data_IF_903670229381
#
_entry.id   IF_903670229381
#
_cell.length_a   1.000
_cell.length_b   1.000
_cell.length_c   1.000
_cell.angle_alpha   90.00
_cell.angle_beta   90.00
_cell.angle_gamma   90.00
#
_symmetry.space_group_name_H-M   'P 1'
#
loop_
_entity.id
_entity.type
_entity.pdbx_description
1 polymer ?
#
# COMPACT_ATOMS: atom_id res chain seq x y z
N UNK A 1 5.43 -4.82 23.17
CA UNK A 1 3.39 -4.88 22.56
C UNK A 1 4.50 -5.86 21.59
N UNK A 2 3.78 -6.45 20.77
CA UNK A 2 4.34 -7.24 19.36
C UNK A 2 3.44 -6.79 18.37
N UNK A 3 3.71 -6.95 16.92
CA UNK A 3 2.76 -6.79 15.93
C UNK A 3 1.44 -6.92 15.87
N UNK A 4 0.96 -8.32 16.46
CA UNK A 4 0.08 -9.09 16.27
C UNK A 4 -0.87 -8.79 17.71
N UNK A 5 -0.29 -8.88 18.88
CA UNK A 5 -1.08 -7.75 19.78
C UNK A 5 -1.84 -6.63 19.64
N UNK A 6 -0.89 -5.94 19.10
CA UNK A 6 -1.58 -4.41 18.46
C UNK A 6 -2.88 -4.02 17.45
N UNK A 7 -2.06 -5.38 16.55
CA UNK A 7 -3.34 -5.21 15.44
C UNK A 7 -4.87 -5.71 16.23
N UNK A 8 -4.42 -7.07 17.02
CA UNK A 8 -6.05 -6.98 17.54
C UNK A 8 -6.42 -6.11 18.47
N UNK A 9 -5.98 -5.04 19.33
CA UNK A 9 -6.14 -4.17 20.02
C UNK A 9 -6.96 -3.00 19.34
N UNK A 10 -6.36 -2.89 17.74
CA UNK A 10 -7.12 -1.53 17.25
C UNK A 10 -8.37 -2.45 16.47
N UNK A 11 -8.10 -3.89 16.15
CA UNK A 11 -9.18 -4.81 15.45
C UNK A 11 -10.13 -4.56 16.28
N UNK A 12 -10.09 -5.02 17.70
CA UNK A 12 -11.47 -4.91 19.16
C UNK A 12 -12.06 -3.40 18.83
N UNK A 13 -11.03 -2.63 19.07
CA UNK A 13 -11.53 -0.90 19.05
C UNK A 13 -12.14 -1.06 18.08
N UNK A 14 -12.20 -1.03 16.70
CA UNK A 14 -12.70 -0.53 15.24
C UNK A 14 -14.16 -1.98 15.60
N UNK A 15 -14.27 -2.71 16.30
CA UNK A 15 -15.83 -3.78 16.32
C UNK A 15 -16.26 -2.87 17.70
N UNK A 16 -15.88 -2.55 18.68
CA UNK A 16 -16.62 -2.03 19.77
C UNK A 16 -17.46 -1.01 19.69
N UNK A 17 -17.61 -0.48 18.52
CA UNK A 17 -18.71 0.84 18.20
C UNK A 17 -18.73 2.00 18.87
N UNK A 18 -17.56 2.27 19.52
CA UNK A 18 -17.55 3.18 20.67
C UNK A 18 -17.40 4.79 19.97
N UNK A 19 -16.59 4.12 19.29
CA UNK A 19 -16.18 5.70 18.61
C UNK A 19 -17.05 5.75 17.40
N UNK A 20 -17.91 5.71 17.29
CA UNK A 20 -19.21 5.94 16.45
C UNK A 20 -19.77 7.12 16.38
N UNK A 21 -19.33 7.76 15.33
CA UNK A 21 -19.78 9.68 15.81
C UNK A 21 -20.78 9.99 14.22
N UNK A 22 -22.37 10.19 14.40
CA UNK A 22 -22.98 10.54 12.81
C UNK A 22 -22.03 9.42 11.90
N UNK A 23 -22.34 8.47 12.02
CA UNK A 23 -22.37 7.30 10.79
C UNK A 23 -20.78 6.99 10.65
N UNK A 24 -20.14 7.46 11.27
CA UNK A 24 -18.88 6.99 11.17
C UNK A 24 -18.16 6.89 12.28
N UNK A 25 -17.18 5.70 12.04
CA UNK A 25 -16.66 4.62 12.70
C UNK A 25 -14.81 5.43 13.17
N UNK A 26 -14.92 6.48 13.95
CA UNK A 26 -13.53 7.27 13.81
C UNK A 26 -11.88 5.93 14.04
N UNK A 27 -12.65 5.18 15.03
CA UNK A 27 -11.33 3.73 14.68
C UNK A 27 -10.98 3.39 13.68
N UNK A 28 -11.57 3.48 12.67
CA UNK A 28 -11.03 3.15 11.66
C UNK A 28 -10.35 4.34 10.72
N UNK A 29 -10.97 5.03 10.91
CA UNK A 29 -9.90 7.00 10.06
C UNK A 29 -8.69 6.73 11.26
N UNK A 30 -8.57 6.19 12.53
CA UNK A 30 -7.33 6.98 13.15
C UNK A 30 -6.33 5.20 12.99
N UNK A 31 -6.86 4.46 12.86
CA UNK A 31 -6.15 2.80 12.87
C UNK A 31 -4.50 2.97 12.48
N UNK A 32 -4.36 3.32 11.77
CA UNK A 32 -2.95 3.67 11.08
C UNK A 32 -2.01 4.50 11.85
N UNK A 33 -2.80 5.70 13.04
CA UNK A 33 -1.67 5.99 13.26
C UNK A 33 -1.19 5.17 14.94
N UNK A 34 -2.68 4.22 15.10
CA UNK A 34 -2.36 3.77 16.40
C UNK A 34 -1.10 2.74 16.22
N UNK A 35 -0.07 2.15 15.57
CA UNK A 35 0.65 1.27 15.52
C UNK A 35 1.86 1.69 15.96
N UNK A 36 2.18 2.73 16.32
CA UNK A 36 3.39 3.63 16.60
C UNK A 36 2.95 3.61 17.84
N UNK A 37 3.34 3.22 18.76
CA UNK A 37 3.87 3.27 20.41
C UNK A 37 4.44 3.79 20.96
N UNK A 38 5.68 4.70 20.32
CA UNK A 38 6.65 4.91 20.64
C UNK A 38 6.27 6.77 21.05
N UNK A 39 7.20 6.96 22.20
CA UNK A 39 7.16 8.15 22.81
C UNK A 39 7.42 9.45 21.93
N UNK A 40 7.81 9.20 20.56
CA UNK A 40 8.12 10.05 19.67
C UNK A 40 7.16 10.09 18.58
N UNK A 41 6.48 9.07 18.80
CA UNK A 41 4.73 8.50 18.09
C UNK A 41 3.86 9.17 18.62
N UNK A 42 4.04 9.25 19.93
CA UNK A 42 2.81 9.78 20.79
C UNK A 42 2.74 11.64 20.73
N UNK A 43 4.42 11.95 20.74
CA UNK A 43 4.75 13.71 20.56
C UNK A 43 4.10 13.86 19.37
N UNK A 44 4.30 13.19 18.25
CA UNK A 44 3.94 13.70 17.39
C UNK A 44 2.23 13.68 16.44
N UNK A 45 1.54 12.83 17.54
CA UNK A 45 0.18 12.26 17.58
C UNK A 45 -0.31 13.60 17.65
N UNK A 46 -0.12 13.75 19.11
CA UNK A 46 -0.82 15.33 19.95
C UNK A 46 0.14 16.49 19.27
N UNK A 47 1.19 16.82 18.82
CA UNK A 47 1.06 18.01 17.68
C UNK A 47 0.02 17.94 16.61
N UNK A 48 0.49 16.74 15.80
CA UNK A 48 -0.54 16.94 14.75
C UNK A 48 -1.59 16.91 15.21
N UNK A 49 -2.37 16.50 16.07
CA UNK A 49 -4.23 16.66 16.88
C UNK A 49 -4.53 17.39 16.72
N UNK A 50 -3.67 18.67 17.49
CA UNK A 50 -3.94 19.77 18.23
C UNK A 50 -3.35 20.84 17.20
N UNK A 51 -2.49 21.46 16.11
CA UNK A 51 -1.49 22.03 15.39
C UNK A 51 -1.69 21.94 14.06
N UNK A 52 -2.09 20.63 13.39
CA UNK A 52 -2.84 20.59 12.11
C UNK A 52 -3.69 20.67 11.99
N UNK A 53 -4.31 21.65 10.48
CA UNK A 53 -5.65 21.40 10.27
C UNK A 53 -5.60 20.78 8.97
N UNK A 54 -6.57 20.36 8.49
CA UNK A 54 -6.71 19.10 6.66
C UNK A 54 -7.37 20.80 5.77
N UNK A 55 -6.45 21.07 5.19
CA UNK A 55 -7.41 22.14 3.96
C UNK A 55 -7.42 21.36 2.89
N UNK A 56 -8.99 21.48 2.20
CA UNK A 56 -8.88 21.44 0.83
C UNK A 56 -8.74 21.96 -0.11
N UNK A 57 -8.24 21.49 -1.14
CA UNK A 57 -7.74 22.58 -2.53
C UNK A 57 -9.00 21.97 -3.29
N UNK A 58 -9.91 22.45 -4.07
CA UNK A 58 -10.58 21.80 -5.64
C UNK A 58 -9.95 22.62 -6.38
N UNK A 59 -10.05 21.84 -7.70
CA UNK A 59 -9.43 22.34 -8.55
C UNK A 59 -10.29 22.14 -10.01
N UNK A 60 -11.33 21.74 -9.54
CA UNK A 60 -12.51 22.17 -10.88
C UNK A 60 -13.80 21.85 -10.12
N UNK A 61 -14.36 22.95 -10.47
CA UNK A 61 -15.78 23.39 -9.57
C UNK A 61 -16.99 23.14 -10.22
N UNK A 62 -17.29 22.49 -11.54
CA UNK A 62 -18.01 21.87 -12.29
C UNK A 62 -18.76 20.78 -11.20
N UNK A 63 -20.18 21.10 -10.95
CA UNK A 63 -21.00 19.92 -10.28
C UNK A 63 -21.02 18.73 -11.33
N UNK A 64 -20.01 17.73 -10.79
CA UNK A 64 -19.98 16.48 -11.38
C UNK A 64 -20.40 15.22 -10.62
N UNK A 65 -21.23 14.15 -11.50
CA UNK A 65 -21.55 13.18 -10.80
C UNK A 65 -20.53 12.61 -9.85
N UNK A 66 -18.87 12.45 -10.10
CA UNK A 66 -18.03 11.70 -9.37
C UNK A 66 -17.03 12.87 -9.00
N UNK A 67 -16.79 12.66 -7.51
CA UNK A 67 -15.54 12.87 -7.23
C UNK A 67 -14.36 12.37 -6.82
N UNK A 68 -13.54 12.61 -7.27
CA UNK A 68 -12.10 11.84 -6.79
C UNK A 68 -11.25 12.84 -6.23
N UNK A 69 -10.68 12.00 -4.92
CA UNK A 69 -10.08 12.41 -3.93
C UNK A 69 -9.11 12.06 -3.39
N UNK A 70 -7.90 13.12 -3.48
CA UNK A 70 -6.61 12.36 -3.00
C UNK A 70 -6.30 12.97 -1.93
N UNK A 71 -5.61 12.10 -1.27
CA UNK A 71 -5.11 13.04 -0.10
C UNK A 71 -3.03 12.89 0.15
N UNK A 72 -2.73 12.28 -0.67
CA UNK A 72 -0.99 12.19 -0.34
C UNK A 72 -0.14 13.27 -1.53
N UNK A 73 -0.59 14.37 -1.99
CA UNK A 73 0.42 14.89 -2.75
C UNK A 73 1.35 15.63 -1.93
N UNK A 74 0.88 16.26 -0.55
CA UNK A 74 1.68 16.80 0.53
C UNK A 74 2.50 15.99 0.56
N UNK A 75 3.06 14.81 0.60
CA UNK A 75 4.05 13.63 0.96
C UNK A 75 4.98 14.03 -0.32
N UNK A 76 5.00 14.17 -1.47
CA UNK A 76 5.82 14.85 -2.59
C UNK A 76 6.55 13.01 -3.10
N UNK A 77 5.17 11.88 -3.38
CA UNK A 77 5.57 10.78 -3.65
C UNK A 77 5.26 10.53 -5.01
N UNK A 78 6.19 10.73 -5.93
CA UNK A 78 6.33 11.02 -7.44
C UNK A 78 5.69 9.61 -7.90
N UNK A 79 6.22 8.69 -7.21
CA UNK A 79 5.30 7.24 -7.50
C UNK A 79 3.43 7.00 -6.94
N UNK A 80 2.93 8.18 -6.29
CA UNK A 80 1.75 7.81 -6.49
C UNK A 80 1.02 9.01 -7.03
N UNK A 81 1.82 9.88 -7.13
CA UNK A 81 1.10 11.38 -7.81
C UNK A 81 0.72 11.29 -9.22
N UNK A 82 0.64 10.69 -9.97
CA UNK A 82 0.20 10.03 -11.38
C UNK A 82 -0.87 9.07 -11.52
N UNK A 83 -1.33 8.66 -10.25
CA UNK A 83 -2.42 7.68 -10.16
C UNK A 83 -3.82 8.81 -10.33
N UNK A 84 -3.73 9.86 -9.36
CA UNK A 84 -5.33 10.70 -9.37
C UNK A 84 -5.24 11.41 -11.30
N UNK A 85 -4.19 12.03 -11.70
CA UNK A 85 -3.99 12.40 -12.82
C UNK A 85 -4.38 11.03 -13.96
N UNK A 86 -4.24 9.91 -13.97
CA UNK A 86 -4.71 9.09 -14.46
C UNK A 86 -6.14 8.47 -14.78
N UNK A 87 -6.71 8.71 -13.19
CA UNK A 87 -8.11 8.69 -13.25
C UNK A 87 -8.69 9.60 -13.57
N UNK A 88 -8.29 10.54 -13.17
CA UNK A 88 -9.07 11.60 -13.98
C UNK A 88 -9.63 11.92 -15.54
N UNK A 89 -8.11 11.64 -16.23
CA UNK A 89 -7.88 11.35 -17.63
C UNK A 89 -9.31 10.21 -18.16
N UNK A 90 -9.26 9.16 -17.55
CA UNK A 90 -10.04 8.01 -17.78
C UNK A 90 -11.57 8.26 -17.53
N UNK A 91 -11.91 9.27 -16.21
CA UNK A 91 -13.13 9.55 -16.04
C UNK A 91 -13.54 11.09 -16.96
N UNK A 92 -12.62 11.72 -17.32
CA UNK A 92 -12.78 12.91 -17.99
C UNK A 92 -13.83 13.76 -17.20
N UNK A 93 -14.71 14.51 -18.00
CA UNK A 93 -15.54 15.59 -17.90
C UNK A 93 -16.66 15.09 -16.86
N UNK A 94 -16.92 13.76 -16.42
CA UNK A 94 -17.58 13.94 -15.06
C UNK A 94 -17.03 13.87 -13.48
N UNK A 95 -15.75 13.45 -13.94
CA UNK A 95 -15.01 14.24 -12.78
C UNK A 95 -15.06 15.41 -12.26
N UNK A 96 -14.99 16.12 -11.14
CA UNK A 96 -14.65 17.11 -9.77
C UNK A 96 -13.44 16.47 -9.32
N UNK A 97 -12.18 17.18 -8.93
CA UNK A 97 -10.80 16.87 -8.02
C UNK A 97 -10.61 17.87 -6.94
N UNK A 98 -10.74 17.17 -6.26
CA UNK A 98 -10.05 17.65 -4.99
C UNK A 98 -8.72 16.76 -4.39
N UNK A 99 -8.02 17.66 -3.64
CA UNK A 99 -6.91 16.93 -2.99
C UNK A 99 -6.75 17.68 -1.03
N UNK A 100 -6.74 17.18 -0.19
CA UNK A 100 -5.73 17.43 0.94
C UNK A 100 -4.77 17.50 1.59
N UNK A 101 -4.10 18.54 1.95
CA UNK A 101 -3.24 19.01 2.93
C UNK A 101 -3.38 19.11 4.27
N UNK A 102 -1.97 19.07 4.80
CA UNK A 102 -2.31 19.40 6.62
C UNK A 102 -1.41 20.30 6.68
N UNK A 103 -2.23 21.24 6.64
CA UNK A 103 -1.77 23.48 7.31
C UNK A 103 -1.73 23.09 8.77
N UNK A 104 -0.31 23.97 9.60
CA UNK A 104 0.07 24.11 10.75
C UNK A 104 -1.70 25.46 11.34
N UNK A 105 -2.29 25.14 12.40
CA UNK A 105 -3.23 26.30 12.67
C UNK A 105 -3.21 25.71 14.11
N UNK A 106 -3.54 27.36 15.01
CA UNK A 106 -3.39 27.09 16.11
C UNK A 106 -4.81 27.15 16.48
N UNK A 107 -5.92 27.66 15.60
CA UNK A 107 -7.29 27.63 15.96
C UNK A 107 -7.48 26.10 15.24
N UNK A 108 -7.00 24.81 15.54
CA UNK A 108 -6.99 23.68 15.09
C UNK A 108 -7.36 22.76 16.67
N UNK A 109 -6.76 23.68 17.41
CA UNK A 109 -6.06 22.77 18.83
C UNK A 109 -7.64 23.37 19.86
N UNK A 110 -7.68 24.35 19.51
CA UNK A 110 -9.30 24.94 20.11
C UNK A 110 -10.11 24.15 19.50
N UNK A 111 -10.50 24.24 17.91
CA UNK A 111 -10.98 22.99 17.27
C UNK A 111 -11.47 21.25 18.13
N UNK A 112 -10.03 20.60 18.22
CA UNK A 112 -9.80 19.41 18.73
C UNK A 112 -10.40 19.51 20.92
N UNK A 113 -10.02 20.62 21.22
CA UNK A 113 -10.33 20.63 22.32
C UNK A 113 -11.44 20.50 22.64
N UNK A 114 -12.80 21.09 22.54
CA UNK A 114 -14.00 21.48 22.23
C UNK A 114 -14.86 19.96 21.65
N UNK A 115 -13.83 19.19 21.36
CA UNK A 115 -14.60 17.34 21.14
C UNK A 115 -14.26 16.43 21.77
N UNK A 116 -12.92 17.16 22.50
CA UNK A 116 -12.43 16.36 23.25
C UNK A 116 -12.69 15.15 23.77
N UNK A 117 -13.97 16.11 24.89
CA UNK A 117 -14.20 14.86 26.37
C UNK A 117 -14.91 13.67 25.97
N UNK A 118 -15.52 14.32 24.51
CA UNK A 118 -17.01 13.54 23.75
C UNK A 118 -15.81 12.11 23.03
N UNK A 119 -14.93 12.55 22.57
CA UNK A 119 -14.24 11.59 21.79
C UNK A 119 -13.23 10.60 22.59
N UNK A 120 -13.31 11.19 24.11
CA UNK A 120 -12.19 10.36 25.18
C UNK A 120 -12.99 9.25 25.65
N UNK A 121 -14.75 9.35 25.98
CA UNK A 121 -15.67 8.33 26.00
C UNK A 121 -15.52 7.62 24.50
N UNK A 122 -15.73 7.91 23.39
CA UNK A 122 -16.05 7.22 22.55
C UNK A 122 -14.54 6.00 22.05
N UNK A 123 -13.31 6.43 22.78
CA UNK A 123 -11.89 5.70 23.01
C UNK A 123 -11.96 4.68 24.11
N UNK A 124 -13.31 4.04 24.95
CA UNK A 124 -13.39 3.41 25.60
C UNK A 124 -12.90 2.28 25.46
N UNK A 125 -13.88 1.28 24.20
CA UNK A 125 -13.29 0.28 23.65
C UNK A 125 -11.94 0.13 23.31
N UNK A 126 -11.13 1.02 23.20
CA UNK A 126 -9.18 1.24 22.83
C UNK A 126 -9.05 0.89 24.08
N UNK A 127 -8.71 -0.81 24.49
CA UNK A 127 -8.12 -1.20 25.36
C UNK A 127 -6.76 -1.00 25.81
N UNK A 128 -6.17 -0.46 26.29
CA UNK A 128 -4.57 0.45 26.09
C UNK A 128 -4.74 1.24 27.69
N UNK A 129 -3.17 1.55 27.53
CA UNK A 129 -2.97 2.51 28.50
C UNK A 129 -3.16 4.10 28.45
N UNK A 130 -3.55 4.97 29.58
CA UNK A 130 -4.40 5.59 29.37
C UNK A 130 -3.70 7.03 28.45
N UNK A 131 -2.38 6.94 28.66
CA UNK A 131 -1.76 7.96 27.69
C UNK A 131 -1.86 8.19 25.76
N UNK A 132 -2.15 6.14 25.55
CA UNK A 132 -2.50 5.92 23.80
C UNK A 132 -4.23 6.14 24.33
N UNK A 133 -4.92 6.27 25.17
CA UNK A 133 -6.43 6.91 25.20
C UNK A 133 -6.41 8.07 24.76
N UNK A 134 -6.14 8.66 25.74
CA UNK A 134 -5.17 10.57 25.25
C UNK A 134 -5.32 10.84 23.95
N UNK A 135 -3.67 10.18 23.13
CA UNK A 135 -3.51 9.84 21.99
C UNK A 135 -4.71 10.04 21.29
N UNK A 136 -5.20 8.72 21.05
CA UNK A 136 -6.53 8.61 20.28
C UNK A 136 -7.49 9.27 20.63
N UNK A 137 -8.26 9.78 21.76
CA UNK A 137 -9.03 10.81 21.35
C UNK A 137 -9.06 12.19 21.07
N UNK A 138 -7.79 12.65 20.93
CA UNK A 138 -7.16 13.49 20.25
C UNK A 138 -7.36 13.59 18.92
N UNK A 139 -6.64 12.46 18.23
CA UNK A 139 -6.63 11.70 16.92
C UNK A 139 -8.82 12.14 16.58
N UNK A 140 -9.38 11.38 16.91
CA UNK A 140 -10.40 11.07 17.13
C UNK A 140 -11.67 12.39 16.94
N UNK A 141 -10.83 13.57 18.05
CA UNK A 141 -11.57 14.72 17.77
C UNK A 141 -11.26 16.02 17.31
N UNK A 142 -9.94 15.65 16.56
CA UNK A 142 -9.04 15.98 15.30
C UNK A 142 -10.21 15.65 14.22
N UNK A 143 -10.07 14.08 13.44
CA UNK A 143 -10.77 14.16 12.10
C UNK A 143 -12.57 14.49 12.13
N UNK A 144 -12.81 14.22 13.71
CA UNK A 144 -14.56 14.94 13.94
C UNK A 144 -14.45 16.48 13.37
N UNK A 145 -13.07 17.51 13.84
CA UNK A 145 -13.78 18.62 13.17
C UNK A 145 -13.06 18.68 11.27
N UNK A 146 -12.10 17.98 10.98
CA UNK A 146 -11.89 17.69 9.91
C UNK A 146 -13.33 17.43 8.98
N UNK A 147 -14.07 16.71 9.30
CA UNK A 147 -15.27 15.87 8.91
C UNK A 147 -16.55 17.01 8.89
N UNK A 148 -16.48 18.07 9.66
CA UNK A 148 -17.77 19.07 9.78
C UNK A 148 -17.07 20.14 8.65
N UNK A 149 -15.72 20.65 9.01
CA UNK A 149 -15.67 21.98 8.77
C UNK A 149 -14.70 21.62 6.79
N UNK A 150 -14.39 20.39 6.86
CA UNK A 150 -13.39 20.66 5.07
C UNK A 150 -13.99 19.56 4.59
N UNK A 151 -14.83 18.01 4.89
CA UNK A 151 -15.38 17.26 4.46
C UNK A 151 -16.80 17.57 4.11
N UNK A 152 -17.77 17.75 4.75
CA UNK A 152 -19.14 17.49 4.71
C UNK A 152 -19.78 18.31 3.49
N UNK A 153 -19.04 19.70 3.45
CA UNK A 153 -19.09 20.29 1.78
C UNK A 153 -18.92 19.95 0.71
N UNK A 154 -17.99 18.89 0.76
CA UNK A 154 -17.43 18.83 -0.38
C UNK A 154 -17.94 17.78 -0.94
N UNK A 155 -18.84 16.69 -0.38
CA UNK A 155 -19.54 15.79 -0.66
C UNK A 155 -21.25 16.22 -1.75
N UNK A 156 -20.90 17.43 -1.46
CA UNK A 156 -22.83 18.05 -1.89
C UNK A 156 -22.30 18.28 -3.37
N UNK A 157 -23.57 17.70 -4.16
CA UNK A 157 -23.46 17.66 -5.43
C UNK A 157 -22.62 16.38 -6.46
N UNK A 158 -22.71 15.41 -5.74
CA UNK A 158 -22.08 14.39 -6.33
C UNK A 158 -22.95 13.23 -5.75
N UNK A 159 -22.81 12.15 -7.02
CA UNK A 159 -23.57 10.80 -6.64
C UNK A 159 -22.90 9.46 -6.00
N UNK A 160 -21.30 10.12 -6.31
CA UNK A 160 -19.87 8.98 -6.71
C UNK A 160 -18.80 9.38 -5.82
N UNK A 161 -18.24 9.31 -5.33
CA UNK A 161 -16.92 9.24 -4.53
C UNK A 161 -15.54 8.07 -5.21
N UNK A 162 -14.81 8.32 -5.74
CA UNK A 162 -13.45 7.74 -5.98
C UNK A 162 -12.48 8.60 -5.10
N UNK A 163 -12.25 7.16 -4.04
CA UNK A 163 -10.52 7.45 -3.15
C UNK A 163 -9.12 7.24 -4.28
N UNK A 164 -7.89 7.84 -3.80
CA UNK A 164 -7.36 6.86 -3.75
C UNK A 164 -6.51 5.74 -2.90
N UNK A 165 -7.13 5.95 -1.24
CA UNK A 165 -7.21 4.78 -0.78
C UNK A 165 -7.27 4.81 0.87
N UNK A 166 -8.99 3.90 0.60
CA UNK A 166 -9.38 4.29 2.21
C UNK A 166 -8.69 3.51 3.11
N UNK A 167 -7.33 2.95 3.08
CA UNK A 167 -7.26 2.54 4.51
C UNK A 167 -6.43 4.07 4.74
N UNK A 168 -5.76 5.09 4.42
CA UNK A 168 -5.28 6.32 5.18
C UNK A 168 -6.77 7.07 5.80
N UNK A 169 -6.31 7.78 6.30
CA UNK A 169 -7.29 8.19 7.28
C UNK A 169 -8.34 9.58 6.90
N UNK A 170 -7.62 9.95 5.80
CA UNK A 170 -8.57 11.41 4.87
C UNK A 170 -9.48 10.55 4.41
N UNK A 171 -8.97 9.64 3.23
CA UNK A 171 -9.81 9.02 2.62
C UNK A 171 -10.74 7.96 3.05
N UNK A 172 -10.57 7.40 4.25
CA UNK A 172 -11.24 6.75 4.99
C UNK A 172 -12.51 7.36 5.54
N UNK A 173 -12.14 8.35 6.15
CA UNK A 173 -13.27 9.50 6.73
C UNK A 173 -14.23 9.84 5.49
N UNK A 174 -13.69 10.31 4.44
CA UNK A 174 -14.45 10.58 3.31
C UNK A 174 -15.40 9.48 2.67
N UNK A 175 -14.79 8.20 2.47
CA UNK A 175 -15.08 7.52 2.12
C UNK A 175 -16.37 6.99 3.01
N UNK A 176 -16.65 6.26 4.11
CA UNK A 176 -17.60 6.78 5.56
C UNK A 176 -18.51 7.80 5.09
N UNK A 177 -18.34 8.91 5.35
CA UNK A 177 -19.16 9.93 5.07
C UNK A 177 -20.28 9.82 4.08
N UNK A 178 -19.27 9.79 2.67
CA UNK A 178 -20.33 8.92 1.38
C UNK A 178 -20.93 8.72 1.54
N UNK A 179 -20.81 6.94 2.04
CA UNK A 179 -21.31 5.96 2.44
C UNK A 179 -22.59 6.19 3.24
N UNK A 180 -22.34 7.28 4.40
CA UNK A 180 -23.86 7.67 4.78
C UNK A 180 -24.33 8.77 4.72
N UNK A 181 -23.86 9.46 3.46
CA UNK A 181 -24.79 10.33 2.57
C UNK A 181 -25.69 9.94 1.05
N UNK A 182 -25.17 8.54 1.31
CA UNK A 182 -25.95 7.51 0.18
C UNK A 182 -24.94 7.81 -1.40
N UNK A 183 -23.78 8.28 -1.03
CA UNK A 183 -22.75 8.21 -2.61
C UNK A 183 -22.75 6.48 -2.38
N UNK A 184 -22.27 6.42 -3.62
CA UNK A 184 -21.26 5.30 -4.18
C UNK A 184 -20.07 5.21 -3.91
N UNK A 185 -19.31 4.37 -3.07
CA UNK A 185 -18.15 4.49 -2.92
C UNK A 185 -17.22 3.97 -3.73
N UNK A 186 -15.76 4.26 -4.17
CA UNK A 186 -14.59 3.32 -4.99
C UNK A 186 -13.31 3.78 -4.48
N UNK A 187 -12.84 2.85 -3.87
CA UNK A 187 -11.68 3.18 -3.52
C UNK A 187 -10.15 2.35 -4.70
N UNK A 188 -9.03 3.05 -5.03
CA UNK A 188 -7.85 2.59 -5.53
C UNK A 188 -7.25 1.50 -4.70
N UNK A 189 -6.39 0.90 -5.04
CA UNK A 189 -5.29 -0.15 -4.75
C UNK A 189 -4.12 1.07 -4.96
N UNK A 190 -2.90 0.80 -3.71
CA UNK A 190 -1.61 1.97 -4.35
C UNK A 190 -0.91 0.42 -3.72
N UNK A 191 -0.91 -0.33 -3.09
CA UNK A 191 0.58 -1.17 -3.50
C UNK A 191 -0.26 -2.88 -3.28
N UNK A 192 1.24 -3.63 -3.35
CA UNK A 192 0.38 -4.90 -3.59
C UNK A 192 -0.28 -5.76 -1.92
N UNK A 193 -1.77 -5.76 -2.00
CA UNK A 193 -2.23 -6.03 -0.68
C UNK A 193 -2.31 -7.80 -0.34
N UNK A 194 -1.85 -7.83 0.78
CA UNK A 194 -2.04 -9.27 1.21
C UNK A 194 -2.59 -9.67 2.66
N UNK A 195 -3.25 -10.67 2.96
CA UNK A 195 -3.70 -11.19 4.28
C UNK A 195 -2.60 -11.29 5.46
N UNK A 196 -2.23 -10.56 6.79
CA UNK A 196 -1.49 -11.05 7.31
C UNK A 196 -1.76 -11.91 8.19
N UNK A 197 -0.57 -12.47 8.45
CA UNK A 197 -0.82 -13.59 9.91
C UNK A 197 0.07 -13.78 11.02
N UNK A 198 0.20 -14.00 11.98
CA UNK A 198 0.75 -14.26 13.31
C UNK A 198 2.32 -13.74 13.32
N UNK A 199 2.93 -14.30 11.47
CA UNK A 199 4.58 -14.57 11.45
C UNK A 199 5.23 -13.23 10.63
N UNK A 200 3.87 -12.49 10.14
CA UNK A 200 4.58 -11.00 9.08
C UNK A 200 3.31 -10.40 9.44
N UNK A 201 2.96 -10.16 10.51
CA UNK A 201 1.76 -8.75 11.16
C UNK A 201 2.51 -7.62 10.64
N UNK A 202 1.64 -6.79 10.51
CA UNK A 202 2.23 -5.39 10.16
C UNK A 202 1.13 -4.19 10.57
N UNK A 203 1.59 -3.14 10.23
CA UNK A 203 0.02 -1.93 9.49
C UNK A 203 -0.39 -1.79 8.71
N UNK A 204 0.39 -2.70 7.65
CA UNK A 204 -0.07 -3.13 6.09
C UNK A 204 -1.69 -4.04 6.30
N UNK A 205 -1.63 -4.31 7.69
CA UNK A 205 -3.01 -5.24 7.84
C UNK A 205 -3.98 -4.37 7.48
N UNK A 206 -4.10 -2.48 7.25
CA UNK A 206 -5.16 -1.91 7.35
C UNK A 206 -5.38 -2.06 5.69
N UNK A 207 -5.01 -1.80 5.15
CA UNK A 207 -4.93 -2.17 3.52
C UNK A 207 -6.48 -2.87 3.49
N UNK A 208 -6.42 -4.70 4.62
CA UNK A 208 -8.00 -5.38 3.89
C UNK A 208 -8.48 -4.80 5.81
N UNK A 209 -8.13 -4.45 6.59
CA UNK A 209 -9.13 -4.13 8.05
C UNK A 209 -9.58 -2.71 7.81
N UNK A 210 -9.41 -2.00 7.20
CA UNK A 210 -9.65 -0.19 6.71
C UNK A 210 -10.61 -0.18 5.38
N UNK A 211 -10.88 -1.59 4.63
CA UNK A 211 -11.49 -1.29 3.77
C UNK A 211 -13.13 -0.84 3.88
N UNK A 212 -13.40 -0.10 3.41
CA UNK A 212 -14.82 0.98 4.09
C UNK A 212 -15.69 1.28 2.62
N UNK A 213 -15.01 0.83 1.65
CA UNK A 213 -15.75 1.52 0.54
C UNK A 213 -16.22 0.33 -0.15
N UNK A 214 -17.70 0.54 -1.39
CA UNK A 214 -18.45 -0.54 -1.90
C UNK A 214 -17.55 -1.14 -3.14
N UNK A 215 -16.91 -0.41 -3.67
CA UNK A 215 -16.10 -0.83 -4.40
C UNK A 215 -14.30 -0.69 -3.91
N UNK A 216 -13.74 -1.76 -4.71
CA UNK A 216 -12.08 -1.37 -4.90
C UNK A 216 -11.73 -2.14 -6.07
N UNK A 217 -10.53 -1.36 -6.92
CA UNK A 217 -10.10 -1.27 -7.75
C UNK A 217 -8.54 -2.31 -7.74
N UNK A 218 -8.93 -3.33 -8.15
CA UNK A 218 -7.92 -4.27 -7.66
C UNK A 218 -6.58 -4.37 -8.91
N UNK A 219 -5.39 -4.56 -8.87
CA UNK A 219 -4.45 -4.60 -9.91
C UNK A 219 -4.77 -5.90 -10.44
N UNK A 220 -4.63 -7.00 -9.63
CA UNK A 220 -5.34 -8.19 -10.56
C UNK A 220 -5.77 -9.19 -9.30
N UNK A 221 -5.92 -10.48 -9.85
CA UNK A 221 -6.75 -11.35 -9.04
C UNK A 221 -6.15 -12.11 -8.04
N UNK A 222 -4.86 -11.30 -7.85
CA UNK A 222 -4.01 -11.88 -6.62
C UNK A 222 -4.83 -10.97 -5.26
N UNK A 223 -5.23 -9.90 -5.51
CA UNK A 223 -5.78 -9.16 -4.27
C UNK A 223 -7.21 -9.07 -4.02
N UNK A 224 -7.78 -9.21 -5.35
CA UNK A 224 -9.22 -10.08 -5.34
C UNK A 224 -9.27 -11.60 -4.79
N UNK A 225 -8.29 -11.99 -4.88
CA UNK A 225 -7.90 -13.42 -3.65
C UNK A 225 -7.91 -13.48 -2.22
N UNK A 226 -7.46 -12.48 -1.85
CA UNK A 226 -6.41 -11.77 -1.03
C UNK A 226 -7.76 -11.73 -0.06
N UNK A 227 -8.67 -10.49 -0.49
CA UNK A 227 -9.71 -9.69 0.03
C UNK A 227 -10.90 -10.55 -0.01
N UNK A 228 -11.20 -11.39 -0.70
CA UNK A 228 -12.09 -12.40 -0.47
C UNK A 228 -11.90 -13.77 0.46
N UNK A 229 -10.61 -14.16 0.60
CA UNK A 229 -10.53 -14.74 1.75
C UNK A 229 -10.20 -14.22 3.17
N UNK A 230 -10.22 -12.45 3.36
CA UNK A 230 -10.47 -12.01 4.56
C UNK A 230 -12.35 -12.03 4.76
N UNK A 231 -13.37 -12.06 3.62
CA UNK A 231 -14.68 -12.06 3.80
C UNK A 231 -15.18 -10.83 3.17
N UNK A 232 -14.57 -10.67 1.97
CA UNK A 232 -15.52 -9.47 1.64
C UNK A 232 -15.60 -10.01 0.12
N UNK A 233 -16.85 -9.78 -0.19
CA UNK A 233 -17.54 -10.39 -1.48
C UNK A 233 -17.09 -10.03 -3.05
N UNK A 234 -16.66 -11.04 -3.80
CA UNK A 234 -15.85 -10.75 -4.73
C UNK A 234 -16.53 -9.67 -5.94
N UNK A 235 -17.45 -9.63 -5.67
CA UNK A 235 -18.20 -8.80 -6.48
C UNK A 235 -17.57 -7.35 -6.56
N UNK A 236 -17.69 -6.79 -5.46
CA UNK A 236 -17.04 -5.61 -5.23
C UNK A 236 -15.39 -5.11 -5.13
N UNK A 237 -14.57 -6.49 -5.69
CA UNK A 237 -13.65 -6.12 -6.35
C UNK A 237 -13.04 -6.53 -7.63
N UNK A 238 -13.28 -5.45 -7.96
CA UNK A 238 -13.02 -5.10 -9.35
C UNK A 238 -11.80 -4.96 -10.10
N UNK A 239 -11.03 -6.14 -10.72
CA UNK A 239 -9.47 -6.22 -11.50
C UNK A 239 -9.75 -5.26 -12.21
N UNK A 240 -8.96 -4.30 -12.10
CA UNK A 240 -8.75 -3.13 -13.27
C UNK A 240 -7.04 -2.79 -13.64
N UNK A 241 -6.35 -3.37 -13.21
CA UNK A 241 -5.10 -3.15 -13.41
C UNK A 241 -4.38 -2.12 -12.37
N UNK A 242 -3.22 -2.30 -12.55
CA UNK A 242 -2.41 -0.92 -10.96
C UNK A 242 -2.45 0.15 -12.58
N UNK A 243 -3.38 1.33 -11.90
CA UNK A 243 -3.20 2.57 -12.28
C UNK A 243 -1.98 3.10 -12.90
N UNK A 244 -0.63 2.40 -13.71
CA UNK A 244 0.71 3.04 -13.91
C UNK A 244 0.84 3.36 -14.86
N UNK A 245 2.28 4.37 -15.03
CA UNK A 245 2.69 5.06 -16.31
C UNK A 245 4.04 3.90 -16.64
N UNK A 246 3.73 2.57 -17.36
CA UNK A 246 4.23 1.32 -17.36
C UNK A 246 5.66 2.17 -18.67
N UNK A 247 5.43 2.82 -19.05
CA UNK A 247 6.57 3.69 -20.38
C UNK A 247 7.60 3.56 -19.94
N UNK A 248 8.30 4.04 -18.60
CA UNK A 248 9.14 3.84 -17.66
C UNK A 248 10.02 2.89 -17.26
N UNK A 249 8.81 1.82 -17.24
CA UNK A 249 9.54 0.29 -16.86
C UNK A 249 9.90 -0.79 -18.15
N UNK A 250 9.91 -0.22 -19.51
CA UNK A 250 10.10 -0.84 -20.86
C UNK A 250 11.60 -1.12 -21.14
N UNK A 251 12.01 -2.20 -20.79
CA UNK A 251 12.91 -2.87 -20.84
C UNK A 251 13.28 -2.49 -22.77
N UNK A 252 14.84 -2.78 -23.01
CA UNK A 252 15.18 -2.78 -24.16
C UNK A 252 14.81 -4.55 -25.05
N UNK A 253 14.28 -4.11 -25.34
CA UNK A 253 14.14 -6.32 -26.33
C UNK A 253 15.09 -6.65 -26.86
N UNK A 254 16.43 -6.15 -26.35
CA UNK A 254 17.80 -6.80 -27.19
C UNK A 254 18.10 -7.79 -26.10
N UNK A 255 18.51 -8.86 -26.54
CA UNK A 255 19.29 -10.18 -26.06
C UNK A 255 20.52 -9.64 -24.89
N UNK A 256 19.76 -9.70 -23.54
CA UNK A 256 20.72 -9.11 -22.32
C UNK A 256 21.50 -10.29 -22.27
N UNK A 257 23.47 -9.55 -22.76
CA UNK A 257 24.47 -10.32 -22.71
C UNK A 257 24.32 -10.57 -21.02
N UNK A 258 25.04 -12.00 -20.49
CA UNK A 258 24.77 -11.97 -18.98
C UNK A 258 26.02 -11.14 -18.57
N UNK A 259 25.73 -10.51 -17.46
CA UNK A 259 26.09 -9.66 -16.70
C UNK A 259 27.19 -10.20 -15.31
N UNK A 260 26.71 -11.91 -15.11
CA UNK A 260 27.51 -12.38 -14.14
C UNK A 260 27.24 -11.45 -12.27
N UNK A 261 26.23 -10.97 -12.38
CA UNK A 261 25.54 -10.34 -11.30
C UNK A 261 23.76 -10.69 -11.58
N UNK A 262 23.28 -11.01 -9.93
CA UNK A 262 22.27 -10.57 -9.76
C UNK A 262 21.86 -9.92 -9.07
N UNK A 263 20.37 -9.61 -8.88
CA UNK A 263 19.96 -8.02 -7.53
C UNK A 263 19.38 -9.47 -6.49
N UNK A 264 19.41 -7.96 -5.42
CA UNK A 264 18.81 -8.30 -4.43
C UNK A 264 17.70 -7.30 -3.93
N UNK A 265 16.09 -7.38 -4.31
CA UNK A 265 15.72 -6.33 -3.18
C UNK A 265 15.17 -6.92 -2.00
N UNK A 266 15.63 -5.30 -1.06
CA UNK A 266 15.10 -5.64 0.31
C UNK A 266 13.71 -5.00 0.17
N UNK A 267 12.95 -5.23 1.17
CA UNK A 267 11.68 -4.66 1.76
C UNK A 267 11.92 -2.84 3.00
N UNK A 268 10.92 -2.79 3.32
CA UNK A 268 10.83 -1.92 4.03
C UNK A 268 11.55 -2.68 5.68
N UNK A 269 11.87 -1.78 6.56
CA UNK A 269 12.69 -1.99 7.77
C UNK A 269 11.82 -2.42 8.79
N UNK A 270 10.19 -2.38 8.74
CA UNK A 270 9.56 -3.39 9.46
C UNK A 270 10.04 -5.01 8.98
N UNK A 271 10.60 -5.58 8.07
CA UNK A 271 11.15 -6.93 7.47
C UNK A 271 12.47 -7.30 8.04
N UNK A 272 13.33 -6.39 8.70
CA UNK A 272 14.58 -6.64 8.92
C UNK A 272 14.86 -7.81 8.96
N UNK A 273 14.44 -8.64 9.78
CA UNK A 273 14.70 -10.31 10.26
C UNK A 273 14.64 -10.61 8.57
N UNK A 274 13.73 -11.02 7.36
CA UNK A 274 13.44 -11.35 6.49
C UNK A 274 14.47 -10.72 5.20
N UNK A 275 14.79 -9.24 5.98
CA UNK A 275 16.10 -8.21 4.86
C UNK A 275 17.54 -9.57 5.17
N UNK A 276 17.63 -9.89 5.95
CA UNK A 276 18.88 -10.24 6.77
C UNK A 276 19.00 -11.81 6.02
N UNK A 277 17.63 -12.43 6.03
CA UNK A 277 17.54 -14.14 5.94
C UNK A 277 18.05 -13.76 3.72
N UNK A 278 17.32 -12.77 3.30
CA UNK A 278 17.86 -12.32 1.92
C UNK A 278 19.50 -12.26 1.45
N UNK A 279 19.63 -11.76 2.28
CA UNK A 279 20.86 -11.56 2.26
C UNK A 279 21.79 -12.25 2.76
N UNK A 280 21.37 -13.28 3.67
CA UNK A 280 22.09 -14.47 3.58
C UNK A 280 22.22 -15.83 2.29
N UNK A 281 20.78 -15.92 1.80
CA UNK A 281 20.37 -16.35 0.73
C UNK A 281 21.56 -16.07 -0.45
N UNK A 282 20.93 -14.48 -0.75
CA UNK A 282 22.12 -13.98 -1.50
C UNK A 282 23.69 -14.70 -1.65
N UNK A 283 24.40 -14.62 -0.48
CA UNK A 283 25.61 -14.77 -0.38
C UNK A 283 25.82 -16.37 -0.81
N UNK A 284 24.97 -17.61 -0.21
CA UNK A 284 24.74 -19.04 -0.55
C UNK A 284 24.57 -18.89 -1.96
N UNK A 285 23.56 -18.35 -2.70
CA UNK A 285 23.48 -18.35 -4.30
C UNK A 285 24.62 -17.83 -5.54
N UNK A 286 25.22 -16.53 -4.29
CA UNK A 286 26.32 -16.15 -5.03
C UNK A 286 27.62 -16.63 -5.23
N UNK A 287 27.70 -17.71 -4.05
CA UNK A 287 28.81 -18.53 -4.61
C UNK A 287 28.22 -19.90 -4.94
N UNK A 288 27.57 -20.32 -5.03
CA UNK A 288 26.82 -21.53 -5.50
C UNK A 288 26.77 -21.30 -7.23
N UNK A 289 26.73 -20.61 -7.59
CA UNK A 289 26.32 -20.13 -9.06
C UNK A 289 27.51 -19.23 -9.33
N UNK A 290 28.45 -18.77 -8.66
CA UNK A 290 29.77 -18.05 -9.02
C UNK A 290 29.24 -16.61 -9.50
N UNK A 291 28.58 -16.17 -8.99
CA UNK A 291 28.38 -14.81 -9.34
C UNK A 291 28.43 -13.85 -8.10
N UNK A 292 28.35 -12.55 -8.62
CA UNK A 292 28.27 -11.27 -8.02
C UNK A 292 26.58 -11.04 -7.28
N UNK A 293 26.88 -10.28 -6.57
CA UNK A 293 25.17 -9.44 -6.12
C UNK A 293 25.22 -8.06 -5.85
N UNK A 294 24.25 -7.85 -6.64
CA UNK A 294 23.88 -5.84 -6.23
C UNK A 294 22.33 -5.77 -5.54
N UNK A 295 22.64 -5.07 -4.01
CA UNK A 295 21.28 -4.81 -3.15
C UNK A 295 20.60 -4.02 -3.48
N UNK A 296 19.71 -3.44 -4.11
CA UNK A 296 18.37 -2.42 -4.15
C UNK A 296 17.66 -2.83 -2.80
N UNK A 297 17.98 -1.01 -2.43
CA UNK A 297 17.32 -0.73 -0.75
C UNK A 297 16.05 -0.19 -0.88
N UNK A 298 14.83 -0.29 0.13
CA UNK A 298 13.70 0.58 -0.04
C UNK A 298 13.95 1.71 0.36
N UNK A 299 13.24 2.56 -0.67
CA UNK A 299 13.48 3.77 -0.21
C UNK A 299 13.49 4.48 1.24
N UNK A 300 13.26 4.18 2.29
CA UNK A 300 13.56 4.78 3.72
C UNK A 300 14.58 3.91 4.48
N UNK A 301 14.76 2.81 4.07
CA UNK A 301 16.15 2.00 4.71
C UNK A 301 17.64 2.50 4.32
N UNK A 302 18.00 2.40 5.29
CA UNK A 302 19.76 2.59 5.71
C UNK A 302 20.84 1.26 4.62
N UNK A 303 21.82 1.75 4.30
CA UNK A 303 22.49 1.01 4.15
C UNK A 303 23.56 0.48 4.94
N UNK A 304 23.68 1.43 5.74
CA UNK A 304 24.69 1.24 7.41
C UNK A 304 23.77 0.22 8.04
N UNK A 305 22.38 -0.32 8.27
CA UNK A 305 22.19 -1.15 9.11
C UNK A 305 22.71 -2.55 8.25
N UNK A 306 22.83 -2.60 7.49
CA UNK A 306 23.41 -4.15 6.63
C UNK A 306 24.77 -4.51 6.69
N UNK A 307 25.62 -3.45 6.67
CA UNK A 307 26.88 -3.33 6.39
C UNK A 307 27.57 -4.49 7.22
N UNK A 308 27.63 -4.96 8.12
CA UNK A 308 28.10 -6.43 8.95
C UNK A 308 28.11 -7.49 8.50
N UNK A 309 26.84 -7.75 7.05
CA UNK A 309 26.28 -8.98 7.08
C UNK A 309 26.95 -8.92 5.43
N UNK A 310 27.34 -8.25 4.82
CA UNK A 310 27.80 -8.11 3.39
C UNK A 310 29.01 -9.18 3.51
N UNK A 311 29.42 -9.29 1.82
CA UNK A 311 30.66 -10.15 1.84
C UNK A 311 31.50 -9.33 0.18
N UNK A 312 33.03 -9.95 -0.22
CA UNK A 312 33.43 -9.38 -0.94
C UNK A 312 32.80 -9.20 -2.51
N UNK A 313 31.47 -10.19 -2.77
CA UNK A 313 30.85 -10.53 -3.75
C UNK A 313 29.56 -9.59 -3.99
N UNK A 314 29.21 -8.72 -3.66
CA UNK A 314 28.57 -7.85 -3.28
C UNK A 314 29.42 -6.27 -4.38
N UNK A 315 28.75 -6.25 -5.20
CA UNK A 315 29.29 -4.71 -6.66
C UNK A 315 28.43 -3.75 -5.86
N UNK A 316 27.11 -3.53 -5.19
CA UNK A 316 26.84 -2.50 -4.81
C UNK A 316 25.69 -2.84 -3.77
N UNK A 317 25.32 -1.03 -3.67
CA UNK A 317 24.09 -1.09 -2.48
C UNK A 317 23.49 0.33 -2.47
N UNK A 318 22.72 0.34 -2.70
CA UNK A 318 21.80 1.70 -2.62
C UNK A 318 20.24 1.96 -2.76
N UNK A 319 19.83 3.09 -3.24
CA UNK A 319 18.36 3.28 -4.12
C UNK A 319 18.49 3.15 -5.44
N UNK A 320 18.01 2.21 -6.22
CA UNK A 320 18.24 1.88 -7.63
C UNK A 320 16.86 2.26 -8.02
N UNK A 321 16.38 2.91 -9.22
CA UNK A 321 15.44 3.08 -9.76
C UNK A 321 15.14 1.46 -10.59
N UNK A 322 13.97 1.55 -10.95
CA UNK A 322 13.35 -0.24 -10.94
C UNK A 322 14.10 -0.50 -12.34
N UNK A 323 14.35 0.01 -13.31
CA UNK A 323 15.09 0.48 -14.67
C UNK A 323 16.33 0.06 -14.87
N UNK A 324 16.35 1.01 -14.14
CA UNK A 324 18.09 1.01 -14.16
C UNK A 324 18.11 -0.19 -13.19
N UNK A 325 18.29 -0.47 -12.39
CA UNK A 325 18.52 -1.85 -11.36
C UNK A 325 18.45 -3.00 -12.10
N UNK A 326 17.31 -2.93 -12.94
CA UNK A 326 16.81 -4.05 -13.82
C UNK A 326 17.72 -4.22 -14.84
N UNK A 327 18.60 -3.33 -15.78
CA UNK A 327 19.40 -3.06 -16.82
C UNK A 327 20.42 -3.77 -15.97
N UNK A 328 21.16 -3.87 -14.73
CA UNK A 328 22.04 -4.11 -14.22
C UNK A 328 22.40 -5.73 -13.95
N UNK A 329 21.16 -6.37 -13.82
CA UNK A 329 20.95 -7.98 -13.19
C UNK A 329 20.68 -8.82 -14.04
N UNK A 330 21.16 -10.30 -13.87
CA UNK A 330 20.72 -11.00 -14.82
C UNK A 330 19.10 -12.11 -14.11
N UNK A 331 19.17 -11.92 -13.07
CA UNK A 331 17.80 -11.84 -12.70
C UNK A 331 17.40 -11.53 -10.95
N UNK A 332 16.59 -11.51 -10.48
CA UNK A 332 16.40 -11.33 -9.28
C UNK A 332 15.65 -11.82 -7.78
N UNK A 333 16.73 -11.37 -6.77
CA UNK A 333 16.09 -12.22 -5.65
C UNK A 333 15.01 -11.27 -4.79
N UNK A 334 14.07 -11.31 -4.25
CA UNK A 334 13.14 -10.67 -3.27
C UNK A 334 12.24 -11.33 -2.76
N UNK A 335 11.52 -10.90 -2.01
CA UNK A 335 10.71 -11.12 -0.73
C UNK A 335 9.02 -10.57 -0.71
N UNK A 336 8.21 -10.01 0.13
CA UNK A 336 6.91 -9.66 -0.20
C UNK A 336 7.21 -7.87 -0.38
N UNK A 337 7.00 -7.69 -1.56
CA UNK A 337 7.36 -5.79 -2.39
C UNK A 337 6.76 -6.53 -3.09
N UNK A 338 6.54 -4.68 -3.45
CA UNK A 338 5.43 -4.06 -4.60
C UNK A 338 6.43 -4.28 -5.82
N UNK A 339 7.61 -4.10 -6.20
CA UNK A 339 8.50 -4.37 -6.90
C UNK A 339 8.54 -5.64 -7.62
N UNK A 340 8.01 -6.34 -6.65
CA UNK A 340 8.18 -7.57 -7.61
C UNK A 340 7.12 -7.96 -8.75
N UNK A 341 5.83 -7.08 -8.41
CA UNK A 341 5.16 -6.93 -9.58
C UNK A 341 5.39 -6.25 -10.56
N UNK A 342 6.30 -5.40 -10.40
CA UNK A 342 7.05 -4.42 -11.73
C UNK A 342 7.71 -5.39 -12.44
N UNK A 343 8.67 -6.21 -11.62
CA UNK A 343 9.68 -6.66 -12.56
C UNK A 343 8.59 -8.05 -13.30
N UNK A 344 7.97 -8.55 -12.61
CA UNK A 344 7.00 -9.60 -13.16
C UNK A 344 6.42 -8.81 -14.67
N UNK A 345 5.95 -7.49 -14.45
CA UNK A 345 5.53 -6.93 -16.09
C UNK A 345 6.31 -7.22 -16.71
N UNK A 346 7.80 -6.80 -16.23
CA UNK A 346 9.05 -6.64 -17.53
C UNK A 346 9.14 -8.06 -18.21
N UNK A 347 8.75 -9.27 -17.20
CA UNK A 347 9.08 -10.91 -17.76
C UNK A 347 10.73 -11.06 -17.25
N UNK A 348 10.83 -10.29 -16.49
CA UNK A 348 12.63 -9.92 -15.67
C UNK A 348 12.52 -11.39 -14.96
N UNK A 349 13.52 -12.37 -14.76
CA UNK A 349 13.42 -13.39 -13.88
C UNK A 349 13.56 -12.74 -12.96
N UNK A 350 12.52 -13.56 -11.64
CA UNK A 350 12.79 -13.26 -10.12
C UNK A 350 12.47 -14.58 -9.58
N UNK A 351 12.73 -14.68 -8.11
CA UNK A 351 12.70 -15.55 -7.33
C UNK A 351 12.36 -14.96 -6.23
N UNK A 352 11.42 -15.34 -5.39
CA UNK A 352 10.86 -15.09 -3.85
C UNK A 352 11.45 -15.98 -3.10
N UNK A 353 12.55 -15.94 -1.72
CA UNK A 353 12.45 -16.39 -0.28
C UNK A 353 11.61 -16.29 0.61
N UNK A 354 10.89 -17.60 0.57
CA UNK A 354 10.25 -18.17 1.38
C UNK A 354 10.95 -18.53 3.07
N UNK A 355 11.03 -17.51 3.67
CA UNK A 355 11.63 -17.42 5.22
C UNK A 355 10.93 -18.02 6.24
N UNK A 356 9.78 -18.42 5.90
CA UNK A 356 8.53 -18.86 6.81
C UNK A 356 7.35 -17.45 6.88
N UNK A 357 8.32 -16.69 6.17
CA UNK A 357 7.07 -15.36 6.86
C UNK A 357 6.47 -14.40 5.89
N UNK A 358 6.89 -14.86 4.54
CA UNK A 358 6.43 -14.65 3.29
C UNK A 358 4.45 -14.88 3.39
N UNK A 359 3.75 -14.06 3.01
CA UNK A 359 2.60 -14.23 3.05
C UNK A 359 1.87 -15.03 1.55
N UNK A 360 0.80 -15.26 1.75
CA UNK A 360 0.32 -16.44 1.33
C UNK A 360 0.13 -16.06 -0.47
N UNK A 361 -0.45 -14.71 -0.21
CA UNK A 361 -0.48 -14.05 -1.68
C UNK A 361 0.81 -14.25 -2.80
N UNK A 362 2.14 -14.46 -1.60
CA UNK A 362 3.27 -14.43 -2.68
C UNK A 362 3.56 -15.93 -2.57
N UNK A 363 3.09 -16.70 -2.12
CA UNK A 363 3.74 -17.97 -2.35
C UNK A 363 2.88 -18.93 -3.42
N UNK A 364 3.64 -18.99 -4.19
CA UNK A 364 3.45 -18.86 -6.04
C UNK A 364 4.56 -20.08 -6.30
N UNK A 365 3.62 -21.07 -6.62
CA UNK A 365 4.84 -21.97 -7.61
C UNK A 365 5.26 -21.77 -8.51
N UNK A 366 6.28 -21.69 -8.99
CA UNK A 366 7.33 -21.35 -9.95
C UNK A 366 7.79 -19.19 -9.90
N UNK A 367 7.32 -19.12 -8.62
CA UNK A 367 8.19 -17.74 -8.45
C UNK A 367 8.94 -17.67 -6.79
N UNK A 368 8.23 -18.31 -5.56
CA UNK A 368 8.65 -19.03 -4.15
C UNK A 368 8.88 -20.35 -4.18
N UNK A 369 10.17 -20.03 -3.43
CA UNK A 369 11.26 -21.22 -2.97
C UNK A 369 11.54 -21.24 -1.27
N UNK A 370 11.63 -21.94 -0.76
CA UNK A 370 11.76 -22.67 0.63
C UNK A 370 13.33 -21.88 1.03
N UNK A 371 14.64 -22.29 0.15
CA UNK A 371 15.58 -21.95 0.43
C UNK A 371 16.40 -21.52 -0.62
N UNK A 372 17.90 -21.42 -0.54
CA UNK A 372 18.56 -20.88 -1.37
C UNK A 372 18.79 -22.01 -2.37
N UNK A 373 18.80 -23.50 -2.32
CA UNK A 373 19.28 -24.17 -3.16
C UNK A 373 18.12 -24.81 -4.30
N UNK A 374 16.89 -24.48 -3.65
CA UNK A 374 16.14 -24.07 -4.56
C UNK A 374 15.67 -23.11 -5.37
N UNK A 375 16.35 -22.25 -5.04
CA UNK A 375 16.65 -20.92 -5.77
C UNK A 375 17.46 -21.25 -6.70
N UNK A 376 18.75 -21.59 -6.61
CA UNK A 376 19.74 -22.12 -7.63
C UNK A 376 19.24 -22.96 -8.53
N UNK A 377 18.44 -24.24 -8.31
CA UNK A 377 18.05 -24.79 -9.18
C UNK A 377 17.16 -24.45 -9.77
N UNK A 378 15.90 -23.43 -9.58
CA UNK A 378 15.24 -22.38 -10.34
C UNK A 378 15.80 -22.01 -11.06
N UNK A 379 16.91 -21.33 -10.50
CA UNK A 379 17.98 -20.66 -11.93
C UNK A 379 18.50 -21.59 -12.99
N UNK A 380 19.13 -22.38 -12.83
CA UNK A 380 19.71 -23.92 -14.15
C UNK A 380 18.68 -23.87 -14.45
N UNK A 381 17.61 -24.05 -14.21
CA UNK A 381 16.56 -24.56 -15.24
C UNK A 381 15.90 -23.90 -16.37
N UNK A 382 15.66 -22.03 -15.30
CA UNK A 382 15.23 -21.25 -16.36
C UNK A 382 15.96 -20.28 -17.26
N UNK A 383 17.39 -20.99 -16.70
CA UNK A 383 18.43 -20.75 -17.96
C UNK A 383 18.56 -21.92 -19.13
N UNK A 384 18.04 -22.72 -18.91
CA UNK A 384 18.03 -23.98 -20.30
C UNK A 384 16.77 -23.79 -20.72
N UNK A 385 15.97 -23.50 -20.18
CA UNK A 385 14.17 -22.73 -20.79
C UNK A 385 13.96 -21.70 -20.59
N UNK A 386 14.60 -20.32 -21.35
CA UNK A 386 14.32 -19.09 -20.84
C UNK A 386 12.88 -18.17 -21.71
N UNK A 387 12.36 -18.90 -22.40
CA UNK A 387 11.41 -18.72 -22.92
C UNK A 387 10.17 -19.40 -22.47
N UNK A 388 10.34 -20.59 -21.65
CA UNK A 388 9.47 -21.04 -21.05
C UNK A 388 9.25 -20.05 -19.68
N UNK A 389 10.15 -20.01 -18.74
CA UNK A 389 10.46 -19.21 -18.11
C UNK A 389 10.01 -18.16 -18.20
N UNK A 390 9.79 -17.05 -18.58
CA UNK A 390 9.50 -15.94 -19.18
C UNK A 390 7.89 -15.64 -19.32
N UNK A 391 7.51 -17.26 -20.16
CA UNK A 391 5.97 -17.25 -20.08
C UNK A 391 5.56 -17.24 -19.03
N UNK A 392 5.67 -18.27 -17.70
CA UNK A 392 5.72 -18.17 -16.58
C UNK A 392 5.33 -16.90 -15.90
N UNK A 393 6.73 -16.56 -15.78
CA UNK A 393 6.65 -14.62 -15.03
C UNK A 393 5.38 -13.88 -15.52
N UNK A 394 5.60 -14.09 -17.11
CA UNK A 394 4.54 -13.01 -17.84
C UNK A 394 3.09 -13.33 -16.97
N UNK A 395 2.88 -14.68 -16.94
CA UNK A 395 1.30 -15.39 -16.61
C UNK A 395 1.17 -15.31 -14.83
N UNK A 396 2.06 -15.29 -14.44
CA UNK A 396 2.37 -15.16 -12.72
C UNK A 396 2.00 -13.57 -12.80
N UNK A 397 3.36 -12.72 -13.83
CA UNK A 397 2.48 -10.99 -13.21
C UNK A 397 1.17 -10.74 -14.17
N UNK A 398 0.52 -11.16 -14.94
CA UNK A 398 -0.90 -10.93 -15.03
C UNK A 398 -2.07 -11.37 -14.04
N UNK A 399 -1.44 -12.53 -12.74
CA UNK A 399 -2.24 -13.19 -11.77
C UNK A 399 -2.34 -11.67 -10.82
N UNK A 400 -1.06 -10.92 -10.64
CA UNK A 400 -0.91 -9.76 -9.75
C UNK A 400 -1.35 -8.53 -10.55
N UNK A 401 -1.44 -8.26 -11.46
CA UNK A 401 -1.52 -7.00 -12.06
C UNK A 401 -2.43 -7.35 -14.01
N UNK A 402 -3.80 -7.47 -13.81
CA UNK A 402 -4.36 -7.46 -15.19
C UNK A 402 -4.79 -6.41 -15.67
N UNK A 403 -3.95 -5.48 -16.15
CA UNK A 403 -4.38 -3.87 -16.71
C UNK A 403 -4.80 -4.05 -18.43
N UNK A 404 -5.27 -5.28 -18.66
CA UNK A 404 -6.13 -5.00 -20.26
C UNK A 404 -7.56 -4.88 -19.86
N UNK A 405 -7.69 -3.43 -20.91
CA UNK A 405 -9.10 -2.36 -20.92
C UNK A 405 -8.85 -1.66 -19.58
N UNK A 406 -7.71 -1.11 -19.05
CA UNK A 406 -8.38 -0.59 -17.54
C UNK A 406 -9.04 0.39 -17.43
N UNK A 407 -9.20 1.38 -18.58
CA UNK A 407 -9.96 2.57 -18.45
C UNK A 407 -11.65 2.05 -19.08
N UNK A 408 -11.38 0.59 -19.62
CA UNK A 408 -13.20 0.05 -19.60
C UNK A 408 -13.75 -0.43 -18.26
N UNK A 409 -12.60 -1.43 -17.34
CA UNK A 409 -12.97 -1.75 -16.80
C UNK A 409 -13.32 -0.69 -15.09
N UNK A 410 -12.00 0.22 -15.56
CA UNK A 410 -12.96 1.01 -14.19
C UNK A 410 -13.84 2.09 -14.51
N UNK A 411 -13.77 2.30 -15.66
CA UNK A 411 -15.51 2.74 -15.64
C UNK A 411 -16.65 2.20 -15.03
N UNK A 412 -16.58 0.93 -16.05
CA UNK A 412 -17.25 0.46 -15.39
C UNK A 412 -17.83 -0.01 -14.09
N UNK A 413 -16.93 -0.05 -13.38
CA UNK A 413 -16.28 -0.24 -11.61
C UNK A 413 -16.92 1.13 -11.09
N UNK A 414 -17.48 2.11 -11.60
CA UNK A 414 -17.95 3.58 -11.12
C UNK A 414 -19.42 4.06 -11.76
N UNK A 415 -19.38 3.48 -12.81
CA UNK A 415 -20.50 4.20 -13.60
C UNK A 415 -21.82 3.34 -13.93
N UNK A 416 -21.39 1.82 -14.02
CA UNK A 416 -21.98 0.84 -13.83
C UNK A 416 -22.16 0.48 -15.31
N UNK A 417 -22.17 1.10 -16.39
CA UNK A 417 -21.91 1.02 -17.66
C UNK A 417 -21.15 0.02 -18.19
N UNK A 418 -21.96 -1.25 -19.26
CA UNK A 418 -21.60 -2.24 -20.07
C UNK A 418 -21.45 -1.46 -21.27
N UNK A 419 -19.97 -1.08 -21.61
CA UNK A 419 -19.90 -0.73 -22.76
C UNK A 419 -20.25 -1.67 -24.09
#
# INVERSE_FOLDING_TARGET
>A
MNSISKYKKIRDFKFSGTAVFEGVNYANVVAIYLYDTSLRGWIKKIVFSLFYTTRVITHEVAKCHVLLFYSARHKKRSDYDYIPDRLREILGKHCSYAESEERFSIVQAWRTLTRFWSSFQGVEGYRVGVLQKIAAALLVAKYRTTAIHSFRSLLRGSDRLVTFCDAHAPENLLAQMGNTAGLFTVTNQHGQYRVLDERNMSSDAEAYSNFVSQRMLCWGKATQAEFSRYGFPPENLIVSGWVKDWSRLALPKAKKISKSVFGVMLNADSAKESNLELIAAARAIAQELGLQYLIRLHPWSSPKEYLEYLDGRLQGIGHFDIAAYLNDVDFSLAHMSGAVVEVLYTGSPIYLLNDGRLAQAFQVDGLSYPDSCSIVTAVKVDQLMPIAAQRRLLNIGQWYNDDRDQAARIRKAIFGEMA
#
